data_IF_889973318140
#
_entry.id   IF_889973318140
#
_cell.length_a   1.000
_cell.length_b   1.000
_cell.length_c   1.000
_cell.angle_alpha   90.00
_cell.angle_beta   90.00
_cell.angle_gamma   90.00
#
_symmetry.space_group_name_H-M   'P 1'
#
loop_
_entity.id
_entity.type
_entity.pdbx_description
1 polymer ?
#
# COMPACT_ATOMS: atom_id res chain seq x y z
N UNK A 1 -4.96 17.76 16.92
CA UNK A 1 -5.79 16.65 17.73
C UNK A 1 -5.46 15.62 16.46
N UNK A 2 -5.33 14.18 16.81
CA UNK A 2 -5.65 13.46 15.55
C UNK A 2 -6.89 13.33 14.74
N UNK A 3 -6.52 12.46 13.69
CA UNK A 3 -7.91 12.88 13.13
C UNK A 3 -8.95 11.87 12.99
N UNK A 4 -8.34 10.52 14.06
CA UNK A 4 -9.54 9.32 14.53
C UNK A 4 -10.30 10.22 16.07
N UNK A 5 -10.05 11.28 16.59
CA UNK A 5 -10.52 12.18 17.05
C UNK A 5 -11.69 13.00 16.44
N UNK A 6 -10.96 14.07 15.49
CA UNK A 6 -12.07 14.64 14.59
C UNK A 6 -13.41 13.67 13.96
N UNK A 7 -13.20 12.23 13.66
CA UNK A 7 -14.06 11.17 13.09
C UNK A 7 -14.96 10.95 14.56
N UNK A 8 -14.47 10.81 15.26
CA UNK A 8 -15.96 10.76 16.91
C UNK A 8 -16.17 11.58 17.17
N UNK A 9 -15.74 12.67 16.50
CA UNK A 9 -16.44 14.30 16.78
C UNK A 9 -17.75 14.41 16.06
N UNK A 10 -17.54 13.98 14.73
CA UNK A 10 -18.53 13.96 13.42
C UNK A 10 -18.98 12.69 13.65
N UNK A 11 -19.02 11.45 14.43
CA UNK A 11 -20.26 10.64 14.43
C UNK A 11 -20.44 10.33 15.66
N UNK A 12 -22.00 10.82 16.23
CA UNK A 12 -22.32 10.15 17.50
C UNK A 12 -22.19 8.97 17.91
N UNK A 13 -21.71 8.17 18.95
CA UNK A 13 -21.06 6.77 19.59
C UNK A 13 -20.34 5.99 18.65
N UNK A 14 -19.73 6.83 18.07
CA UNK A 14 -18.32 6.35 17.45
C UNK A 14 -17.89 5.39 18.72
N UNK A 15 -17.38 4.17 18.03
CA UNK A 15 -16.55 3.19 18.88
C UNK A 15 -15.13 2.85 18.28
N UNK A 16 -14.05 3.40 19.21
CA UNK A 16 -12.89 2.90 18.48
C UNK A 16 -12.55 1.23 18.01
N UNK A 17 -12.90 0.51 19.25
CA UNK A 17 -12.78 -0.83 18.94
C UNK A 17 -13.80 -1.98 17.74
N UNK A 18 -13.24 -2.23 17.13
CA UNK A 18 -13.63 -3.19 15.84
C UNK A 18 -12.69 -4.36 16.63
N UNK A 19 -13.81 -5.68 15.84
CA UNK A 19 -13.03 -6.76 16.06
C UNK A 19 -12.62 -6.78 14.86
N UNK A 20 -12.83 -6.27 13.85
CA UNK A 20 -12.07 -6.38 12.57
C UNK A 20 -10.51 -6.39 12.75
N UNK A 21 -9.82 -6.87 11.66
CA UNK A 21 -8.63 -6.75 11.24
C UNK A 21 -8.01 -5.24 10.74
N UNK A 22 -9.00 -4.60 10.20
CA UNK A 22 -8.82 -3.34 9.63
C UNK A 22 -9.69 -2.01 10.17
N UNK A 23 -9.47 -2.09 11.49
CA UNK A 23 -10.19 -1.10 12.11
C UNK A 23 -11.65 -0.46 11.76
N UNK A 24 -12.76 -1.43 10.72
CA UNK A 24 -14.08 -1.13 10.10
C UNK A 24 -15.05 -0.55 10.64
N UNK A 25 -14.23 0.55 11.58
CA UNK A 25 -15.54 1.30 12.45
C UNK A 25 -16.41 2.04 11.81
N UNK A 26 -15.96 2.63 10.76
CA UNK A 26 -17.47 3.39 9.79
C UNK A 26 -17.73 2.24 8.84
N UNK A 27 -17.34 1.21 8.27
CA UNK A 27 -18.05 0.01 7.65
C UNK A 27 -19.74 -0.62 7.61
N UNK A 28 -20.23 -0.14 8.89
CA UNK A 28 -21.69 0.05 8.85
C UNK A 28 -22.48 1.19 8.56
N UNK A 29 -22.04 2.05 8.36
CA UNK A 29 -22.40 3.53 7.53
C UNK A 29 -23.07 2.82 6.38
N UNK A 30 -23.90 3.41 5.95
CA UNK A 30 -23.97 4.08 4.74
C UNK A 30 -23.27 4.67 3.93
N UNK A 31 -22.46 4.15 2.41
CA UNK A 31 -21.28 4.98 2.42
C UNK A 31 -21.66 6.90 2.41
N UNK A 32 -22.79 6.62 1.76
CA UNK A 32 -22.84 8.62 1.54
C UNK A 32 -22.71 9.08 2.74
N UNK A 33 -23.34 8.61 3.92
CA UNK A 33 -23.11 8.88 5.15
C UNK A 33 -21.94 8.88 5.81
N UNK A 34 -21.00 7.85 5.54
CA UNK A 34 -19.42 7.80 5.70
C UNK A 34 -18.51 8.77 5.04
N UNK A 35 -18.78 9.01 4.13
CA UNK A 35 -17.85 10.50 3.05
C UNK A 35 -18.69 11.72 3.94
N UNK A 36 -19.95 12.18 4.39
CA UNK A 36 -19.88 13.19 5.34
C UNK A 36 -19.12 13.21 6.23
N UNK A 37 -19.71 12.07 7.06
CA UNK A 37 -18.73 12.34 8.87
C UNK A 37 -17.22 12.54 8.01
N UNK A 38 -16.53 11.99 7.26
CA UNK A 38 -15.20 11.82 6.58
C UNK A 38 -14.28 13.23 6.42
N UNK A 39 -15.84 13.81 5.48
CA UNK A 39 -15.30 15.21 4.57
C UNK A 39 -15.33 16.30 6.02
N UNK A 40 -16.18 16.39 7.40
CA UNK A 40 -16.74 17.25 8.39
C UNK A 40 -15.05 16.97 8.99
N UNK A 41 -14.91 15.63 9.33
CA UNK A 41 -13.53 15.26 10.03
C UNK A 41 -12.38 15.90 9.92
N UNK A 42 -12.04 15.46 8.24
CA UNK A 42 -11.28 16.38 7.53
C UNK A 42 -10.87 17.68 7.53
N UNK A 43 -11.55 18.35 7.79
CA UNK A 43 -11.92 19.89 7.33
C UNK A 43 -11.61 20.49 8.86
N UNK A 44 -12.44 19.71 10.23
CA UNK A 44 -11.70 19.83 11.83
C UNK A 44 -10.78 19.65 11.99
N UNK A 45 -10.24 18.52 11.55
CA UNK A 45 -8.75 18.28 11.52
C UNK A 45 -7.98 19.57 10.95
N UNK A 46 -7.80 19.74 9.84
CA UNK A 46 -7.33 20.99 9.36
C UNK A 46 -6.98 21.96 10.62
N UNK A 47 -8.20 22.46 10.43
CA UNK A 47 -8.70 24.07 11.27
C UNK A 47 -8.11 23.81 12.79
N UNK A 48 -8.67 22.45 13.23
CA UNK A 48 -7.88 22.25 14.93
C UNK A 48 -6.54 22.71 15.30
N UNK A 49 -5.91 22.08 13.51
CA UNK A 49 -4.24 21.96 13.37
C UNK A 49 -3.71 23.43 13.05
N UNK A 50 -4.70 24.27 12.55
CA UNK A 50 -4.42 25.42 11.70
C UNK A 50 -3.54 25.51 10.57
N UNK A 51 -3.59 24.71 9.95
CA UNK A 51 -2.97 24.33 8.53
C UNK A 51 -3.34 24.82 7.64
N UNK A 52 -2.42 25.50 6.45
CA UNK A 52 -2.77 26.79 5.34
C UNK A 52 -3.64 25.66 4.61
N UNK A 53 -4.44 26.22 3.75
CA UNK A 53 -5.16 25.72 2.82
C UNK A 53 -6.25 24.62 3.07
N UNK A 54 -7.30 24.70 3.19
CA UNK A 54 -8.52 23.57 3.74
C UNK A 54 -8.49 22.37 3.08
N UNK A 55 -8.74 21.23 2.58
CA UNK A 55 -8.80 20.65 2.26
C UNK A 55 -10.43 20.66 1.17
N UNK A 56 -10.57 20.09 -0.22
CA UNK A 56 -11.17 19.68 -1.39
C UNK A 56 -12.08 18.61 -0.41
N UNK A 57 -13.39 18.42 -1.20
CA UNK A 57 -14.30 17.34 -1.03
C UNK A 57 -13.47 16.20 -1.33
N UNK A 58 -13.62 14.85 -0.33
CA UNK A 58 -13.04 13.57 -0.59
C UNK A 58 -13.62 13.14 -1.71
N UNK A 59 -12.87 13.14 -2.60
CA UNK A 59 -12.90 12.33 -3.93
C UNK A 59 -13.71 10.76 -3.49
N UNK A 60 -14.72 10.52 -3.53
CA UNK A 60 -15.03 9.34 -3.04
C UNK A 60 -14.44 7.85 -3.91
N UNK A 61 -14.69 6.69 -3.37
CA UNK A 61 -14.45 5.20 -3.68
C UNK A 61 -15.29 4.29 -4.78
N UNK A 62 -15.13 4.32 -6.29
CA UNK A 62 -15.89 3.65 -7.05
C UNK A 62 -16.21 2.61 -6.26
N UNK A 63 -15.50 1.99 -5.68
CA UNK A 63 -15.92 0.56 -4.87
C UNK A 63 -15.87 0.71 -3.64
N UNK A 64 -16.67 1.08 -2.35
CA UNK A 64 -16.50 1.59 -0.89
C UNK A 64 -16.43 0.80 -0.19
N UNK A 65 -17.16 -0.96 -0.93
CA UNK A 65 -16.82 -2.31 -0.37
C UNK A 65 -16.47 -3.24 -0.98
N UNK A 66 -16.03 -4.63 -0.29
CA UNK A 66 -15.66 -5.53 -1.05
C UNK A 66 -14.07 -5.23 -2.07
N UNK A 67 -13.75 -4.08 -1.95
CA UNK A 67 -12.53 -3.30 -2.85
C UNK A 67 -11.32 -4.19 -2.33
N UNK A 68 -10.85 -4.85 -0.89
CA UNK A 68 -9.25 -5.07 -0.64
C UNK A 68 -9.34 -6.43 -1.57
N UNK A 69 -7.86 -5.70 -2.00
CA UNK A 69 -7.26 -6.79 -2.40
C UNK A 69 -6.04 -7.44 -2.03
N UNK A 70 -5.97 -7.16 -0.86
CA UNK A 70 -5.51 -7.83 0.54
C UNK A 70 -5.68 -8.18 1.70
N UNK A 71 -6.00 -9.36 2.02
CA UNK A 71 -6.21 -9.38 3.43
C UNK A 71 -5.51 -10.76 3.44
N UNK A 72 -5.16 -11.70 5.09
CA UNK A 72 -4.84 -11.80 6.04
C UNK A 72 -5.93 -12.53 6.92
N UNK A 73 -5.38 -13.93 7.99
CA UNK A 73 -6.12 -14.45 8.88
C UNK A 73 -4.50 -15.01 9.90
N UNK A 74 -4.33 -15.03 10.97
CA UNK A 74 -3.49 -15.40 11.87
C UNK A 74 -4.28 -16.58 12.03
N UNK A 75 -3.25 -17.59 12.04
CA UNK A 75 -3.91 -19.40 11.98
C UNK A 75 -3.15 -18.87 13.69
N UNK A 76 -4.48 -19.83 14.78
CA UNK A 76 -4.16 -20.34 16.10
C UNK A 76 -4.39 -21.86 16.02
N UNK A 77 -3.65 -22.41 16.81
CA UNK A 77 -3.78 -23.38 17.43
C UNK A 77 -3.74 -24.05 18.31
N UNK A 78 -4.98 -23.87 19.20
CA UNK A 78 -4.79 -24.79 20.28
C UNK A 78 -4.69 -26.36 20.42
N UNK A 79 -4.77 -26.60 21.59
CA UNK A 79 -4.88 -28.67 21.39
C UNK A 79 -6.59 -28.65 21.21
N UNK A 80 -6.90 -29.31 19.89
CA UNK A 80 -8.28 -29.87 19.59
C UNK A 80 -9.11 -27.87 19.13
N UNK A 81 -8.39 -27.19 19.18
CA UNK A 81 -9.01 -25.86 18.80
C UNK A 81 -8.29 -25.37 17.47
N UNK A 82 -8.99 -25.41 16.30
CA UNK A 82 -7.98 -24.42 15.36
C UNK A 82 -8.80 -22.94 14.75
N UNK A 83 -8.59 -21.78 15.22
CA UNK A 83 -8.90 -20.28 14.76
C UNK A 83 -8.45 -19.81 13.87
N UNK A 84 -9.34 -18.95 13.17
CA UNK A 84 -8.66 -17.71 12.67
C UNK A 84 -8.60 -16.62 13.35
N UNK A 85 -7.87 -15.80 13.80
CA UNK A 85 -8.06 -15.16 14.88
C UNK A 85 -8.73 -13.78 13.63
N UNK A 86 -9.69 -13.64 12.94
CA UNK A 86 -10.48 -12.58 12.14
C UNK A 86 -11.46 -12.80 11.24
N UNK A 87 -12.45 -12.30 11.61
CA UNK A 87 -13.38 -12.33 10.94
C UNK A 87 -13.55 -11.62 9.58
N UNK A 88 -14.81 -12.59 8.69
CA UNK A 88 -15.07 -12.27 7.16
C UNK A 88 -15.10 -10.17 7.43
N UNK A 89 -14.90 -9.81 6.35
CA UNK A 89 -14.99 -8.20 6.59
C UNK A 89 -15.25 -8.04 5.41
N UNK A 90 -16.37 -7.06 5.70
CA UNK A 90 -17.48 -6.80 4.29
C UNK A 90 -16.33 -5.89 2.98
N UNK A 91 -15.16 -5.73 3.53
CA UNK A 91 -14.13 -5.10 2.83
C UNK A 91 -13.32 -5.78 1.69
N UNK A 92 -13.86 -7.08 2.57
CA UNK A 92 -12.83 -7.88 1.31
C UNK A 92 -13.94 -8.13 0.43
N UNK A 93 -13.57 -8.99 -0.80
CA UNK A 93 -14.35 -9.52 -1.65
C UNK A 93 -14.69 -11.19 -1.08
N UNK A 94 -15.61 -11.72 -1.60
CA UNK A 94 -16.27 -13.02 -0.83
C UNK A 94 -15.79 -14.04 -1.24
N UNK A 95 -15.02 -13.85 -2.61
CA UNK A 95 -13.72 -15.11 -2.80
C UNK A 95 -12.55 -15.23 -2.15
N UNK A 96 -12.35 -14.20 -1.33
CA UNK A 96 -11.32 -13.88 -0.21
C UNK A 96 -11.90 -15.10 1.25
N UNK A 97 -13.33 -14.52 1.63
CA UNK A 97 -13.85 -15.37 2.85
C UNK A 97 -14.02 -16.86 2.31
N UNK A 98 -14.50 -16.96 1.29
CA UNK A 98 -14.70 -18.50 0.49
C UNK A 98 -13.29 -18.86 0.61
N UNK A 99 -11.90 -18.50 -0.15
CA UNK A 99 -10.99 -19.17 0.19
C UNK A 99 -10.52 -19.56 1.72
N UNK A 100 -10.47 -18.44 2.43
CA UNK A 100 -10.44 -19.09 3.64
C UNK A 100 -10.97 -20.16 4.06
N UNK A 101 -12.51 -20.05 3.84
CA UNK A 101 -13.50 -21.01 5.03
C UNK A 101 -13.18 -22.55 3.99
N UNK A 102 -12.61 -23.02 3.22
CA UNK A 102 -11.92 -23.61 2.32
C UNK A 102 -10.77 -23.95 2.71
N UNK A 103 -9.80 -23.33 3.01
CA UNK A 103 -8.66 -23.94 3.86
C UNK A 103 -8.77 -24.06 5.09
N UNK A 104 -9.80 -23.47 6.45
CA UNK A 104 -10.49 -23.53 7.20
C UNK A 104 -10.44 -25.05 7.52
N UNK A 105 -11.35 -25.39 6.57
CA UNK A 105 -12.06 -26.75 6.50
C UNK A 105 -11.40 -28.39 6.08
N UNK A 106 -10.08 -28.04 5.44
CA UNK A 106 -8.55 -28.61 5.42
C UNK A 106 -8.24 -28.67 6.95
N UNK A 107 -7.85 -27.40 7.32
CA UNK A 107 -6.77 -27.27 8.30
C UNK A 107 -7.50 -27.95 9.56
N UNK A 108 -8.73 -27.71 9.39
CA UNK A 108 -9.26 -28.90 10.65
C UNK A 108 -9.21 -30.18 10.84
N UNK A 109 -8.75 -30.97 9.40
CA UNK A 109 -9.01 -32.09 9.44
C UNK A 109 -7.29 -33.08 10.18
N UNK A 110 -7.18 -34.13 11.21
CA UNK A 110 -6.69 -34.45 11.31
C UNK A 110 -5.48 -34.52 10.17
N UNK A 111 -5.47 -35.10 9.05
CA UNK A 111 -4.31 -34.84 8.12
C UNK A 111 -3.51 -33.84 7.64
N UNK A 112 -4.34 -32.25 8.48
CA UNK A 112 -3.21 -31.15 8.01
C UNK A 112 -3.10 -30.97 9.46
N UNK A 113 -3.42 -30.99 10.62
CA UNK A 113 -2.88 -31.10 11.65
C UNK A 113 -1.44 -30.69 12.16
N UNK A 114 -0.69 -30.85 11.80
CA UNK A 114 0.85 -30.74 11.54
C UNK A 114 0.75 -29.13 11.00
N UNK A 115 0.55 -29.39 9.58
CA UNK A 115 0.32 -27.70 9.10
C UNK A 115 -0.25 -26.76 9.71
N UNK A 116 -1.95 -27.13 10.11
CA UNK A 116 -2.05 -25.94 10.65
C UNK A 116 -1.39 -25.26 12.11
N UNK A 117 -0.32 -26.35 12.65
CA UNK A 117 0.70 -26.11 13.95
C UNK A 117 1.62 -25.01 13.24
N UNK A 118 1.97 -25.68 11.92
CA UNK A 118 3.33 -24.37 11.37
C UNK A 118 3.00 -23.45 11.35
N UNK A 119 1.68 -23.01 10.56
CA UNK A 119 0.82 -21.89 10.29
C UNK A 119 1.38 -20.78 11.45
N UNK A 120 1.40 -19.56 10.85
CA UNK A 120 1.27 -18.16 11.67
C UNK A 120 0.51 -17.46 10.57
N UNK A 121 0.37 -17.24 9.68
CA UNK A 121 -0.78 -16.30 8.76
C UNK A 121 -0.73 -17.03 6.97
N UNK A 122 -2.23 -16.95 6.79
CA UNK A 122 -2.36 -17.31 5.81
C UNK A 122 -2.73 -15.51 4.92
N UNK A 123 -2.05 -15.43 3.61
CA UNK A 123 -2.89 -14.10 3.38
C UNK A 123 -3.38 -14.44 1.93
N UNK A 124 -4.27 -13.44 1.63
CA UNK A 124 -4.32 -13.65 0.20
C UNK A 124 -4.13 -12.26 -0.43
N UNK A 125 -3.61 -12.19 -1.83
CA UNK A 125 -3.05 -10.91 -2.41
C UNK A 125 -3.59 -10.98 -4.00
N UNK A 126 -3.88 -9.91 -4.39
CA UNK A 126 -4.16 -10.05 -5.73
C UNK A 126 -4.80 -9.03 -6.34
N UNK A 127 -5.40 -8.80 -7.55
CA UNK A 127 -6.43 -7.72 -8.40
C UNK A 127 -7.73 -8.11 -8.20
N UNK A 128 -8.80 -7.61 -8.24
CA UNK A 128 -9.63 -8.32 -8.66
C UNK A 128 -9.89 -9.50 -9.17
N UNK A 129 -9.27 -9.60 -10.54
CA UNK A 129 -9.39 -10.80 -11.22
C UNK A 129 -9.23 -11.94 -10.69
N UNK A 130 -7.65 -12.07 -10.04
CA UNK A 130 -6.83 -13.11 -9.65
C UNK A 130 -6.08 -12.74 -8.32
N UNK A 131 -5.91 -13.86 -7.75
CA UNK A 131 -5.57 -13.99 -6.55
C UNK A 131 -4.27 -14.68 -6.37
N UNK A 132 -3.71 -14.79 -5.18
CA UNK A 132 -2.37 -15.46 -4.72
C UNK A 132 -2.65 -15.45 -3.06
N UNK A 133 -2.17 -17.01 -3.31
CA UNK A 133 -2.26 -17.29 -1.53
C UNK A 133 -1.05 -17.49 -0.99
N UNK A 134 -0.44 -16.54 -0.32
CA UNK A 134 0.63 -17.19 0.68
C UNK A 134 0.48 -17.47 2.37
N UNK A 135 1.61 -18.99 2.27
CA UNK A 135 1.70 -19.48 3.73
C UNK A 135 2.71 -18.95 4.17
N UNK A 136 2.51 -18.13 5.47
CA UNK A 136 3.52 -17.82 6.44
C UNK A 136 3.80 -18.77 7.44
N UNK A 137 5.05 -19.85 7.54
CA UNK A 137 4.76 -20.95 8.19
C UNK A 137 6.06 -20.73 9.04
N UNK A 138 5.86 -21.03 10.47
CA UNK A 138 6.67 -21.05 11.85
C UNK A 138 7.82 -21.54 11.35
N UNK A 139 8.39 -23.08 10.31
CA UNK A 139 9.43 -23.94 10.12
C UNK A 139 8.91 -24.57 8.89
N UNK A 140 9.31 -25.18 8.07
CA UNK A 140 9.28 -25.95 6.81
C UNK A 140 10.34 -26.96 6.82
N UNK A 141 9.70 -28.16 7.35
CA UNK A 141 9.94 -29.84 6.97
C UNK A 141 9.41 -30.23 6.02
N UNK A 142 9.95 -31.68 5.64
CA UNK A 142 9.20 -32.23 4.71
C UNK A 142 7.99 -33.00 4.72
N UNK A 143 7.30 -32.96 6.26
CA UNK A 143 5.85 -33.23 6.12
C UNK A 143 4.95 -31.86 5.53
N UNK A 144 5.51 -30.82 6.46
CA UNK A 144 4.65 -29.42 6.06
C UNK A 144 4.81 -29.30 4.45
N UNK A 145 6.06 -29.14 3.71
CA UNK A 145 6.24 -29.21 2.20
C UNK A 145 5.17 -30.04 1.75
N UNK A 146 5.12 -31.12 2.28
CA UNK A 146 3.71 -32.16 1.71
C UNK A 146 2.68 -31.51 1.77
N UNK A 147 2.03 -31.36 2.91
CA UNK A 147 1.21 -31.00 3.52
C UNK A 147 0.56 -29.06 2.11
N UNK A 148 1.71 -28.69 1.89
CA UNK A 148 1.59 -27.29 1.51
C UNK A 148 1.30 -27.57 0.24
N UNK A 149 1.84 -28.31 -0.65
CA UNK A 149 1.81 -29.20 -1.95
C UNK A 149 0.22 -29.66 -2.02
N UNK A 150 -0.37 -30.31 -1.32
CA UNK A 150 -1.56 -30.93 -1.47
C UNK A 150 -2.57 -29.87 -1.48
N UNK A 151 -2.65 -28.57 -0.70
CA UNK A 151 -3.15 -28.35 -0.39
C UNK A 151 -3.11 -27.01 -1.48
N UNK A 152 -1.95 -26.65 -2.19
CA UNK A 152 -2.12 -25.93 -3.22
C UNK A 152 -2.40 -26.52 -4.85
N UNK A 153 -3.00 -28.00 -4.47
CA UNK A 153 -3.56 -28.90 -5.48
C UNK A 153 -5.12 -28.40 -5.01
N UNK A 154 -5.67 -28.22 -3.88
CA UNK A 154 -7.05 -27.94 -3.67
C UNK A 154 -7.33 -26.53 -4.06
N UNK A 155 -5.85 -25.44 -4.46
CA UNK A 155 -6.32 -23.79 -4.68
C UNK A 155 -6.62 -23.68 -6.15
N UNK A 156 -5.50 -25.08 -6.49
CA UNK A 156 -5.83 -24.97 -8.28
C UNK A 156 -7.28 -25.39 -8.89
N UNK A 157 -7.55 -25.94 -8.21
CA UNK A 157 -9.00 -26.52 -8.23
C UNK A 157 -10.24 -25.77 -8.09
N UNK A 158 -9.79 -24.59 -6.91
CA UNK A 158 -11.24 -24.13 -6.89
C UNK A 158 -11.64 -23.15 -7.53
N UNK A 159 -13.11 -22.62 -7.80
CA UNK A 159 -13.53 -21.72 -8.38
C UNK A 159 -12.93 -19.90 -8.20
N UNK A 160 -12.37 -19.71 -7.45
CA UNK A 160 -12.21 -18.21 -7.18
C UNK A 160 -10.22 -17.79 -7.78
N UNK A 161 -10.17 -18.35 -8.61
CA UNK A 161 -9.19 -17.91 -9.40
C UNK A 161 -7.60 -17.78 -8.64
N UNK A 162 -7.45 -18.41 -7.90
CA UNK A 162 -6.47 -19.08 -7.12
C UNK A 162 -5.21 -19.14 -8.24
N UNK A 163 -4.64 -18.06 -9.02
CA UNK A 163 -3.30 -18.46 -10.09
C UNK A 163 -2.01 -18.67 -9.25
N UNK A 164 -1.75 -18.46 -8.46
CA UNK A 164 -0.57 -19.20 -7.19
C UNK A 164 -0.49 -19.14 -5.98
N UNK A 165 0.36 -20.25 -5.41
CA UNK A 165 0.65 -20.19 -4.23
C UNK A 165 1.94 -20.26 -3.92
N UNK A 166 2.59 -19.76 -2.66
CA UNK A 166 3.66 -19.47 -1.92
C UNK A 166 3.59 -19.59 -0.57
N UNK A 167 4.78 -20.33 0.32
CA UNK A 167 5.16 -20.28 1.03
C UNK A 167 6.33 -19.66 1.62
N UNK A 168 6.55 -19.05 2.53
CA UNK A 168 7.50 -18.12 3.35
C UNK A 168 7.60 -18.39 5.28
N UNK A 169 9.00 -18.59 5.37
CA UNK A 169 9.34 -19.27 6.92
C UNK A 169 9.22 -17.80 7.75
N UNK A 170 8.99 -17.51 8.64
CA UNK A 170 9.15 -16.56 9.94
C UNK A 170 9.01 -17.24 11.57
N UNK A 171 10.00 -17.56 11.92
CA UNK A 171 10.64 -17.92 12.92
C UNK A 171 10.37 -17.15 14.31
N UNK A 172 10.15 -16.08 14.10
CA UNK A 172 9.86 -14.98 15.28
C UNK A 172 8.56 -14.31 15.35
N UNK A 173 7.52 -15.49 14.31
CA UNK A 173 6.41 -15.26 14.58
C UNK A 173 5.75 -13.81 15.04
N UNK A 174 6.11 -12.98 13.31
CA UNK A 174 6.08 -11.27 14.13
C UNK A 174 4.37 -10.78 13.61
N UNK A 175 4.20 -9.92 14.38
CA UNK A 175 2.84 -9.23 14.37
C UNK A 175 2.51 -8.72 12.45
N UNK A 176 3.78 -9.01 11.62
CA UNK A 176 3.45 -8.76 10.25
C UNK A 176 3.46 -9.54 9.48
N UNK A 177 2.62 -9.64 8.45
CA UNK A 177 2.14 -10.94 8.17
C UNK A 177 2.78 -11.02 6.75
N UNK A 178 3.88 -10.13 6.32
CA UNK A 178 5.20 -10.61 5.58
C UNK A 178 6.13 -10.66 6.12
N UNK A 179 6.78 -9.60 7.18
CA UNK A 179 7.87 -9.50 7.73
C UNK A 179 7.48 -8.64 8.77
N UNK A 180 8.99 -8.36 9.51
CA UNK A 180 8.69 -7.28 10.93
C UNK A 180 10.25 -6.46 10.17
N UNK A 181 10.76 -7.17 9.30
CA UNK A 181 12.32 -6.82 8.43
C UNK A 181 11.20 -6.96 6.91
N UNK A 182 11.55 -6.11 6.10
CA UNK A 182 11.23 -6.99 4.80
C UNK A 182 11.97 -7.82 3.93
N UNK A 183 11.95 -8.74 3.02
CA UNK A 183 12.41 -9.81 2.64
C UNK A 183 13.52 -9.33 1.86
N UNK A 184 14.68 -9.83 2.94
CA UNK A 184 15.32 -9.39 1.36
C UNK A 184 16.09 -10.73 0.88
N UNK A 185 15.59 -10.90 -0.27
CA UNK A 185 15.71 -12.22 -1.06
C UNK A 185 14.93 -13.25 -1.13
N UNK A 186 14.61 -14.14 -1.49
CA UNK A 186 14.88 -15.65 -1.92
C UNK A 186 15.08 -16.61 -0.94
N UNK A 187 15.89 -16.03 0.31
CA UNK A 187 16.06 -16.87 1.45
C UNK A 187 14.99 -18.08 2.15
N UNK A 188 13.52 -17.24 2.34
CA UNK A 188 12.96 -17.71 2.40
C UNK A 188 11.40 -18.03 1.93
N UNK A 189 11.09 -17.37 0.98
CA UNK A 189 10.08 -17.42 -0.06
C UNK A 189 10.73 -18.56 -1.28
N UNK A 190 9.04 -19.86 -1.05
CA UNK A 190 9.06 -20.97 -2.03
C UNK A 190 7.59 -20.50 -2.68
N UNK A 191 7.88 -20.81 -3.82
CA UNK A 191 6.79 -21.04 -5.08
C UNK A 191 6.10 -22.36 -4.93
N UNK A 192 4.59 -22.63 -4.83
CA UNK A 192 4.27 -24.16 -4.29
C UNK A 192 4.10 -24.36 -6.01
N UNK A 193 2.73 -23.39 -6.35
CA UNK A 193 2.96 -23.11 -7.83
C UNK A 193 2.31 -21.28 -8.82
N UNK A 194 2.39 -21.28 -9.81
CA UNK A 194 1.92 -20.18 -10.38
C UNK A 194 3.16 -19.56 -10.57
N UNK A 195 2.67 -18.34 -10.91
CA UNK A 195 3.93 -16.70 -10.84
C UNK A 195 4.54 -16.09 -9.43
N UNK A 196 5.42 -15.70 -9.86
CA UNK A 196 5.73 -14.93 -8.65
C UNK A 196 5.75 -13.30 -8.49
N UNK A 197 5.16 -12.99 -9.84
CA UNK A 197 4.42 -11.61 -9.93
C UNK A 197 3.28 -11.53 -10.73
N UNK A 198 2.27 -10.39 -9.99
CA UNK A 198 1.31 -10.22 -10.36
C UNK A 198 0.73 -9.29 -11.36
N UNK A 199 0.58 -9.07 -11.71
CA UNK A 199 -0.02 -7.84 -13.04
C UNK A 199 -0.90 -6.94 -12.49
N UNK A 200 -0.62 -5.44 -12.60
CA UNK A 200 -1.76 -4.22 -12.50
C UNK A 200 -2.19 -4.15 -13.76
N UNK A 201 -3.79 -4.10 -14.76
CA UNK A 201 -3.83 -3.54 -15.59
C UNK A 201 -4.18 -2.35 -15.70
N UNK A 202 -3.72 -1.08 -16.31
CA UNK A 202 -3.96 0.11 -16.32
C UNK A 202 -4.95 0.69 -17.38
N UNK A 203 -4.90 -0.36 -18.24
CA UNK A 203 -5.60 -0.14 -19.91
C UNK A 203 -4.95 0.07 -20.83
N UNK A 204 -3.92 1.07 -20.55
CA UNK A 204 -2.64 1.30 -21.98
C UNK A 204 -1.98 0.31 -21.94
N UNK A 205 -1.10 0.27 -20.85
CA UNK A 205 0.39 -0.83 -20.39
C UNK A 205 -0.42 -1.72 -18.74
N UNK A 206 0.25 -2.37 -18.62
CA UNK A 206 0.61 -3.25 -17.60
C UNK A 206 1.60 -3.64 -16.75
N UNK A 207 1.79 -3.47 -15.24
CA UNK A 207 2.58 -3.51 -14.70
C UNK A 207 2.86 -4.75 -13.82
N UNK A 208 3.85 -5.12 -13.59
CA UNK A 208 4.52 -6.32 -12.82
C UNK A 208 4.61 -5.94 -11.78
N UNK A 209 4.54 -7.04 -10.54
CA UNK A 209 4.88 -6.44 -9.15
C UNK A 209 5.13 -7.72 -8.34
N UNK A 210 6.12 -7.55 -7.49
CA UNK A 210 6.15 -8.96 -6.65
C UNK A 210 5.04 -9.19 -5.96
N UNK A 211 5.07 -10.62 -5.79
CA UNK A 211 3.36 -11.07 -4.81
C UNK A 211 4.08 -10.47 -3.29
N UNK A 212 5.30 -10.54 -2.80
CA UNK A 212 5.72 -9.86 -1.56
C UNK A 212 5.61 -8.61 -1.45
N UNK A 213 5.87 -7.35 -2.85
CA UNK A 213 5.38 -6.09 -2.55
C UNK A 213 4.71 -5.76 -2.42
N UNK A 214 4.77 -4.18 -1.98
CA UNK A 214 3.43 -3.62 -1.84
C UNK A 214 2.67 -3.25 -3.09
N UNK A 215 1.21 -3.08 -3.20
CA UNK A 215 0.48 -2.58 -4.30
C UNK A 215 -1.01 -1.88 -3.45
N UNK A 216 -1.53 -1.26 -4.14
CA UNK A 216 -2.70 -0.47 -3.81
C UNK A 216 -3.99 -1.25 -3.48
N UNK A 217 -4.14 -1.68 -2.32
CA UNK A 217 -5.47 -2.45 -1.75
C UNK A 217 -6.60 -1.86 -2.32
N UNK A 218 -6.49 -0.94 -3.09
CA UNK A 218 -7.87 -0.77 -3.30
C UNK A 218 -7.81 -0.01 -4.43
N UNK A 219 -8.08 -1.35 -5.73
CA UNK A 219 -7.60 -1.26 -7.38
C UNK A 219 -8.76 -0.46 -7.80
N UNK A 220 -10.00 -0.31 -7.41
CA UNK A 220 -10.85 0.87 -7.78
C UNK A 220 -10.49 2.18 -8.42
N UNK A 221 -9.57 2.58 -7.12
CA UNK A 221 -8.90 3.84 -6.50
C UNK A 221 -7.94 4.52 -7.20
N UNK A 222 -6.79 3.32 -7.70
CA UNK A 222 -5.72 3.38 -8.78
C UNK A 222 -6.09 4.90 -10.03
N UNK A 223 -7.76 4.95 -10.48
CA UNK A 223 -7.50 5.36 -11.28
C UNK A 223 -7.51 7.20 -11.11
N UNK A 224 -8.17 7.46 -9.91
CA UNK A 224 -8.43 8.69 -9.17
C UNK A 224 -7.23 8.83 -8.93
N UNK A 225 -6.36 8.05 -8.06
CA UNK A 225 -5.31 8.63 -7.82
C UNK A 225 -4.39 8.87 -8.58
N UNK A 226 -3.80 8.15 -9.73
CA UNK A 226 -3.59 8.60 -10.80
C UNK A 226 -3.55 10.76 -11.51
N UNK A 227 -4.79 10.12 -11.94
CA UNK A 227 -5.62 11.44 -12.26
C UNK A 227 -5.07 12.76 -11.58
N UNK A 228 -5.98 12.82 -9.77
CA UNK A 228 -5.47 13.48 -9.03
C UNK A 228 -3.91 13.81 -9.07
N UNK A 229 -2.51 12.54 -8.66
CA UNK A 229 -0.84 13.07 -8.59
C UNK A 229 -0.63 14.06 -9.84
N UNK A 230 -1.52 13.11 -11.19
CA UNK A 230 -0.98 13.77 -12.43
C UNK A 230 -1.28 15.67 -12.68
N UNK A 231 -2.57 15.92 -11.94
CA UNK A 231 -3.16 17.28 -12.19
C UNK A 231 -2.39 18.01 -11.13
N UNK A 232 -1.89 17.53 -9.96
CA UNK A 232 -1.26 17.76 -8.74
C UNK A 232 0.23 18.43 -8.94
N UNK A 233 1.00 17.18 -9.67
CA UNK A 233 1.94 17.39 -9.56
C UNK A 233 2.19 18.48 -11.20
N UNK A 234 1.40 18.03 -12.14
CA UNK A 234 1.42 18.92 -13.23
C UNK A 234 2.83 19.13 -14.22
N UNK A 235 3.33 17.86 -14.83
CA UNK A 235 4.85 17.36 -14.92
C UNK A 235 4.73 17.96 -16.66
N UNK A 236 5.66 18.62 -16.85
CA UNK A 236 5.85 19.41 -18.01
C UNK A 236 7.14 18.90 -18.55
N UNK A 237 7.31 18.64 -20.45
CA UNK A 237 8.51 18.00 -21.22
C UNK A 237 10.00 18.87 -20.73
N UNK A 238 9.89 19.44 -19.61
CA UNK A 238 11.37 19.95 -19.56
C UNK A 238 11.58 19.37 -17.79
N UNK A 239 11.12 18.75 -17.32
CA UNK A 239 11.21 18.09 -16.00
C UNK A 239 11.55 17.06 -15.60
N UNK A 240 12.37 17.45 -15.04
CA UNK A 240 13.02 15.73 -14.09
C UNK A 240 12.39 15.50 -12.69
N UNK A 241 11.52 14.41 -13.40
CA UNK A 241 10.91 13.59 -12.52
C UNK A 241 11.61 12.45 -11.05
N UNK A 242 11.36 13.31 -9.47
CA UNK A 242 12.04 12.33 -9.00
C UNK A 242 10.40 11.40 -8.57
N UNK A 243 10.19 10.09 -8.63
CA UNK A 243 9.30 9.03 -7.94
C UNK A 243 9.94 8.37 -6.27
N UNK A 244 9.57 9.00 -5.54
CA UNK A 244 10.32 8.27 -4.25
C UNK A 244 9.43 7.36 -3.44
N UNK A 245 9.89 6.58 -3.10
CA UNK A 245 8.98 5.47 -2.50
C UNK A 245 8.04 4.40 -3.50
N UNK A 246 8.88 4.75 -5.06
CA UNK A 246 8.03 4.51 -6.15
C UNK A 246 7.35 2.93 -6.09
N UNK A 247 7.69 2.26 -5.13
CA UNK A 247 7.06 0.53 -5.52
C UNK A 247 7.57 0.14 -6.67
N UNK A 248 6.45 -0.60 -7.34
CA UNK A 248 6.71 -1.05 -8.65
C UNK A 248 6.70 -0.14 -9.94
N UNK A 249 6.56 1.16 -9.69
CA UNK A 249 6.93 2.46 -10.41
C UNK A 249 5.78 2.78 -10.88
N UNK A 250 4.17 2.34 -10.22
CA UNK A 250 2.90 3.44 -10.61
C UNK A 250 2.99 4.71 -11.21
N UNK A 251 3.28 5.59 -9.98
CA UNK A 251 3.29 7.09 -10.74
C UNK A 251 4.75 7.53 -11.87
N UNK A 252 5.73 6.33 -11.83
CA UNK A 252 6.97 6.88 -12.67
C UNK A 252 6.46 6.50 -13.76
N UNK A 253 5.17 5.45 -14.19
CA UNK A 253 4.80 4.93 -15.74
C UNK A 253 3.30 5.48 -15.73
N UNK A 254 2.98 5.64 -15.12
CA UNK A 254 1.77 6.50 -15.26
C UNK A 254 1.88 8.00 -15.64
N UNK A 255 2.47 8.35 -15.09
CA UNK A 255 2.63 10.02 -15.14
C UNK A 255 3.68 10.40 -16.10
N UNK A 256 4.93 10.16 -15.88
CA UNK A 256 6.43 9.67 -16.19
C UNK A 256 6.62 10.21 -18.03
N UNK A 257 5.85 10.06 -18.56
CA UNK A 257 5.71 10.86 -19.87
C UNK A 257 5.57 11.75 -20.41
N UNK A 258 5.23 12.91 -19.42
CA UNK A 258 5.19 14.11 -19.25
C UNK A 258 6.92 15.02 -19.40
N UNK A 259 7.16 14.07 -18.40
CA UNK A 259 8.63 14.34 -18.19
C UNK A 259 9.96 14.30 -19.03
N UNK A 260 10.93 15.25 -18.81
CA UNK A 260 12.33 14.90 -19.87
C UNK A 260 13.12 13.78 -18.99
N UNK A 261 12.85 13.66 -17.71
CA UNK A 261 13.66 12.14 -17.06
C UNK A 261 12.64 11.78 -16.19
N UNK A 262 12.50 10.46 -15.65
CA UNK A 262 12.30 9.94 -14.99
C UNK A 262 13.08 9.32 -13.52
N UNK A 263 13.35 9.58 -12.32
CA UNK A 263 14.06 8.54 -11.47
C UNK A 263 12.59 7.93 -10.77
N UNK A 264 12.85 6.54 -10.31
CA UNK A 264 12.10 6.01 -9.37
C UNK A 264 13.19 5.21 -8.23
N UNK A 265 12.59 5.29 -6.76
CA UNK A 265 13.52 5.33 -5.95
C UNK A 265 12.32 4.36 -4.47
N UNK A 266 13.27 3.35 -4.33
CA UNK A 266 12.04 2.37 -3.56
C UNK A 266 13.18 1.76 -2.36
N UNK A 267 12.89 1.36 -1.41
CA UNK A 267 14.08 0.67 -0.12
C UNK A 267 13.91 -1.00 -0.83
N UNK A 268 12.72 -1.54 -1.25
CA UNK A 268 12.76 -3.11 -1.68
C UNK A 268 13.09 -3.18 -3.09
N UNK A 269 13.86 -4.40 -2.96
CA UNK A 269 14.33 -5.12 -3.95
C UNK A 269 13.68 -5.53 -5.51
N UNK A 270 13.28 -6.49 -4.81
CA UNK A 270 12.03 -7.34 -5.76
C UNK A 270 11.11 -5.90 -6.10
N UNK A 271 10.29 -5.04 -5.59
CA UNK A 271 9.87 -4.21 -6.26
C UNK A 271 10.56 -3.27 -7.46
N UNK A 272 12.01 -2.87 -6.95
CA UNK A 272 12.52 -2.04 -8.49
C UNK A 272 12.66 -3.11 -9.28
N UNK A 273 13.32 -4.12 -9.45
CA UNK A 273 13.64 -5.01 -10.29
C UNK A 273 12.08 -5.44 -11.28
N UNK A 274 10.86 -5.19 -10.64
CA UNK A 274 9.77 -5.21 -11.18
C UNK A 274 9.69 -3.78 -12.21
N UNK A 275 10.01 -2.29 -11.62
CA UNK A 275 10.10 -1.79 -12.17
C UNK A 275 10.75 -1.52 -13.67
N UNK A 276 12.44 -2.50 -13.13
CA UNK A 276 13.35 -2.26 -14.28
C UNK A 276 13.22 -3.02 -15.37
N UNK A 277 12.18 -4.21 -14.96
CA UNK A 277 11.68 -4.97 -15.95
C UNK A 277 10.22 -4.64 -16.83
N UNK A 278 9.57 -3.87 -15.98
CA UNK A 278 8.50 -3.25 -16.92
C UNK A 278 9.09 -1.81 -17.70
N UNK A 279 9.77 -1.45 -17.20
CA UNK A 279 11.37 0.11 -18.19
C UNK A 279 11.43 -0.59 -19.36
N UNK A 280 12.18 -2.15 -19.32
CA UNK A 280 12.65 -2.86 -20.53
C UNK A 280 11.60 -2.85 -21.37
N UNK A 281 10.64 -3.93 -20.64
CA UNK A 281 9.38 -4.15 -21.70
C UNK A 281 8.66 -2.94 -22.37
N UNK A 282 8.54 -2.43 -21.65
CA UNK A 282 7.73 -0.94 -22.22
C UNK A 282 8.61 0.29 -23.10
N UNK A 283 9.84 -0.22 -23.24
CA UNK A 283 11.35 0.49 -23.51
C UNK A 283 11.12 2.07 -23.52
N UNK A 284 10.91 1.99 -22.31
CA UNK A 284 10.89 3.68 -21.43
C UNK A 284 12.32 3.24 -20.77
N UNK A 285 12.82 5.02 -20.93
CA UNK A 285 14.66 5.13 -20.59
C UNK A 285 14.48 5.84 -19.28
N UNK A 286 13.63 4.97 -17.97
CA UNK A 286 13.26 5.43 -16.86
C UNK A 286 14.27 4.30 -15.87
N UNK A 287 14.75 5.71 -14.95
CA UNK A 287 15.72 5.02 -14.40
C UNK A 287 15.08 4.52 -12.70
N UNK A 288 15.99 3.56 -12.23
CA UNK A 288 15.19 2.60 -10.92
C UNK A 288 16.74 2.72 -10.10
N UNK A 289 16.51 3.46 -8.65
CA UNK A 289 17.50 2.73 -7.78
C UNK A 289 16.75 2.06 -6.70
N UNK A 290 17.20 1.11 -5.82
CA UNK A 290 16.88 0.22 -4.84
C UNK A 290 18.13 1.32 -3.61
N UNK A 291 17.01 1.73 -2.38
CA UNK A 291 18.10 2.52 -1.13
C UNK A 291 16.42 2.96 -0.25
N UNK A 292 17.14 2.81 0.80
CA UNK A 292 16.26 3.25 1.85
C UNK A 292 16.60 4.77 1.58
N UNK A 293 15.65 5.44 1.50
CA UNK A 293 15.17 6.83 1.64
C UNK A 293 15.54 7.56 3.08
N UNK A 294 16.49 7.79 2.99
CA UNK A 294 16.98 8.47 4.14
C UNK A 294 17.87 9.99 4.02
N UNK A 295 18.13 10.82 5.26
CA UNK A 295 19.34 11.92 4.48
C UNK A 295 19.84 11.57 3.95
N UNK A 296 21.13 10.83 3.92
CA UNK A 296 22.41 9.78 3.33
C UNK A 296 22.17 10.26 2.11
N UNK A 297 21.44 9.33 1.58
CA UNK A 297 20.85 8.94 0.36
C UNK A 297 20.57 9.72 -0.61
N UNK A 298 19.65 10.93 0.02
CA UNK A 298 19.35 12.10 -0.72
C UNK A 298 20.19 12.83 -1.07
N UNK A 299 21.30 13.01 -0.12
CA UNK A 299 22.24 13.81 -0.34
C UNK A 299 23.51 13.76 -0.74
N UNK A 300 23.63 12.15 -1.27
CA UNK A 300 24.88 11.18 -1.60
C UNK A 300 24.43 10.35 -2.99
N UNK A 301 23.33 9.77 -2.77
CA UNK A 301 22.87 9.16 -4.04
C UNK A 301 21.86 9.05 -5.15
N UNK A 302 21.07 10.59 -4.91
CA UNK A 302 20.40 11.29 -5.89
C UNK A 302 21.02 11.87 -6.48
N UNK A 303 21.02 12.20 -7.84
CA UNK A 303 21.70 13.10 -8.69
C UNK A 303 21.50 14.47 -8.73
N UNK A 304 22.64 15.20 -8.91
CA UNK A 304 22.12 16.45 -8.42
C UNK A 304 21.46 17.51 -9.42
N UNK A 305 20.40 18.24 -8.72
CA UNK A 305 19.47 18.71 -9.84
C UNK A 305 20.43 19.70 -11.05
N UNK A 306 19.88 20.06 -12.03
CA UNK A 306 20.40 20.59 -12.72
C UNK A 306 20.45 21.75 -12.79
N UNK A 307 21.31 22.84 -13.08
CA UNK A 307 21.02 24.27 -13.10
C UNK A 307 20.46 24.56 -14.18
N UNK A 308 18.70 25.43 -13.78
CA UNK A 308 18.40 26.12 -14.70
C UNK A 308 17.15 24.83 -15.35
N UNK A 309 17.21 23.85 -15.20
CA UNK A 309 16.11 22.42 -15.22
C UNK A 309 15.49 22.64 -14.11
N UNK A 310 14.20 22.34 -14.53
CA UNK A 310 13.29 21.97 -13.58
C UNK A 310 13.04 20.61 -12.47
N UNK A 311 13.03 20.61 -11.30
CA UNK A 311 12.91 19.31 -11.01
C UNK A 311 11.67 19.40 -9.90
N UNK A 312 10.09 18.14 -10.61
CA UNK A 312 9.25 18.08 -9.30
C UNK A 312 8.95 16.21 -8.77
N UNK A 313 8.95 16.60 -7.63
CA UNK A 313 9.10 15.27 -7.00
C UNK A 313 7.97 14.61 -6.08
N UNK A 314 7.73 13.75 -6.12
CA UNK A 314 6.74 12.94 -5.72
C UNK A 314 6.89 12.08 -4.40
N UNK A 315 6.00 11.97 -3.63
CA UNK A 315 6.94 11.28 -2.19
C UNK A 315 5.53 10.35 -1.85
N UNK A 316 5.86 9.23 -1.68
CA UNK A 316 4.48 8.60 -1.31
C UNK A 316 4.89 7.18 0.18
N UNK A 317 5.53 7.64 0.88
CA UNK A 317 5.86 7.49 2.29
C UNK A 317 5.24 6.84 2.76
N UNK A 318 5.58 5.01 3.76
CA UNK A 318 4.63 4.88 4.67
C UNK A 318 4.15 5.41 5.90
N UNK A 319 3.35 5.04 6.58
CA UNK A 319 2.33 5.82 7.53
C UNK A 319 3.34 6.16 7.98
N UNK A 320 4.22 5.93 8.85
CA UNK A 320 4.91 7.00 9.66
C UNK A 320 6.00 7.82 9.05
N UNK A 321 5.10 8.40 7.66
CA UNK A 321 5.55 9.41 7.33
C UNK A 321 6.72 9.44 6.60
N UNK A 322 8.11 10.70 5.88
CA UNK A 322 9.40 10.23 5.83
C UNK A 322 10.57 10.53 6.91
N UNK A 323 11.72 9.32 6.50
CA UNK A 323 12.96 9.84 7.59
C UNK A 323 12.86 10.89 7.84
N UNK A 324 13.51 11.27 8.97
CA UNK A 324 14.08 12.59 9.81
C UNK A 324 15.28 13.05 8.59
N UNK A 325 14.86 14.57 8.48
CA UNK A 325 16.40 15.57 6.96
C UNK A 325 15.71 14.97 6.32
N UNK A 326 14.65 13.95 5.67
CA UNK A 326 14.51 13.68 4.34
C UNK A 326 13.44 15.22 3.65
N UNK A 327 12.78 15.40 4.38
CA UNK A 327 11.91 16.68 3.81
C UNK A 327 12.98 17.77 3.79
N UNK A 328 13.79 18.33 4.52
CA UNK A 328 15.05 19.48 5.13
C UNK A 328 16.04 19.26 3.35
N UNK A 329 16.22 17.79 3.17
CA UNK A 329 17.13 17.88 2.20
C UNK A 329 16.95 17.53 0.58
N UNK A 330 15.59 17.41 0.55
CA UNK A 330 14.24 17.48 -0.77
C UNK A 330 14.36 19.27 -1.02
N UNK A 331 13.71 19.50 -0.27
CA UNK A 331 13.56 20.82 0.23
C UNK A 331 14.87 22.23 -0.23
N UNK A 332 15.98 21.73 0.40
CA UNK A 332 17.67 22.55 -0.42
C UNK A 332 17.45 21.93 -2.24
N UNK A 333 17.03 21.29 -2.66
CA UNK A 333 17.02 20.57 -3.80
C UNK A 333 16.71 22.23 -5.06
N UNK A 334 15.57 22.39 -3.87
CA UNK A 334 14.69 23.90 -4.97
C UNK A 334 13.49 22.83 -6.13
N UNK A 335 13.19 22.04 -5.69
CA UNK A 335 12.00 21.38 -6.62
C UNK A 335 10.93 22.46 -7.07
N UNK A 336 10.36 22.66 -7.76
CA UNK A 336 9.33 23.74 -8.41
C UNK A 336 8.03 23.23 -8.21
N UNK A 337 7.81 22.24 -7.57
CA UNK A 337 6.54 21.18 -7.39
C UNK A 337 7.07 19.88 -6.51
N UNK A 338 6.11 20.17 -5.48
CA UNK A 338 6.51 18.66 -4.68
C UNK A 338 4.76 18.55 -4.97
N UNK A 339 4.71 17.00 -4.53
CA UNK A 339 3.35 16.46 -4.37
C UNK A 339 3.40 15.31 -2.99
N UNK A 340 3.34 15.31 -2.20
CA UNK A 340 3.15 14.70 -0.64
C UNK A 340 1.98 13.73 -0.38
N UNK A 341 1.85 12.59 -1.07
CA UNK A 341 1.32 11.98 -0.58
C UNK A 341 1.17 11.17 0.93
N UNK A 342 -0.32 11.17 1.72
CA UNK A 342 -0.33 10.82 3.03
C UNK A 342 -1.17 9.57 3.22
N UNK A 343 -0.87 8.49 3.97
CA UNK A 343 -1.44 7.41 4.38
C UNK A 343 -2.03 7.53 5.54
N UNK A 344 -0.80 8.42 6.49
CA UNK A 344 -1.65 8.53 7.55
C UNK A 344 -1.53 9.99 8.01
N UNK A 345 -2.40 10.73 8.18
CA UNK A 345 -3.46 11.98 8.39
C UNK A 345 -2.32 12.21 9.33
N UNK A 346 -1.80 11.72 10.05
CA UNK A 346 -1.67 12.37 11.82
C UNK A 346 -0.12 13.15 11.31
N UNK A 347 0.51 12.58 10.39
CA UNK A 347 1.96 12.84 10.32
C UNK A 347 1.45 14.23 9.13
N UNK A 348 0.38 14.75 8.74
CA UNK A 348 0.51 16.01 7.74
C UNK A 348 0.81 17.72 8.40
N UNK A 349 0.44 17.74 9.87
CA UNK A 349 0.80 18.96 10.48
C UNK A 349 2.14 18.60 10.82
N UNK A 350 3.22 18.17 11.13
CA UNK A 350 4.56 18.10 11.06
C UNK A 350 5.33 18.06 10.08
N UNK A 351 5.32 17.46 8.49
CA UNK A 351 5.36 17.27 7.47
C UNK A 351 5.37 18.38 6.93
N UNK A 352 3.89 18.99 6.79
CA UNK A 352 3.51 20.95 6.62
C UNK A 352 4.45 21.68 7.10
N UNK A 353 4.78 21.81 8.39
CA UNK A 353 5.06 22.66 9.46
C UNK A 353 7.03 22.70 8.73
N UNK A 354 8.00 21.49 8.32
CA UNK A 354 8.79 21.23 8.13
C UNK A 354 8.81 21.77 6.67
N UNK A 355 8.12 21.30 5.68
CA UNK A 355 8.08 22.05 4.78
C UNK A 355 8.07 23.38 4.27
N UNK A 356 7.16 24.32 5.42
CA UNK A 356 7.03 25.90 4.95
C UNK A 356 8.33 26.56 5.56
N UNK A 357 8.87 25.79 7.09
CA UNK A 357 10.18 25.97 7.52
C UNK A 357 11.22 26.50 5.83
N UNK A 358 11.22 25.08 4.86
CA UNK A 358 12.11 25.12 4.13
C UNK A 358 11.44 26.38 2.70
N UNK A 359 11.07 27.34 3.13
CA UNK A 359 10.13 28.04 2.05
C UNK A 359 9.23 27.73 0.84
N UNK A 360 8.58 26.36 1.25
CA UNK A 360 7.32 26.05 0.62
C UNK A 360 6.29 26.43 1.13
N UNK A 361 5.20 26.26 0.51
CA UNK A 361 4.14 26.71 1.13
C UNK A 361 2.96 25.63 0.59
N UNK A 362 1.81 25.15 1.54
CA UNK A 362 0.54 24.35 0.29
C UNK A 362 0.04 24.93 -0.94
N UNK A 363 -0.04 24.02 -1.99
CA UNK A 363 -1.12 24.73 -3.15
C UNK A 363 -2.50 24.40 -2.69
N UNK A 364 -2.31 23.09 -3.01
CA UNK A 364 -3.48 22.45 -2.50
C UNK A 364 -3.84 21.05 -2.47
N UNK A 365 -4.99 20.67 -1.12
CA UNK A 365 -5.21 19.55 -0.52
C UNK A 365 -6.55 18.83 -1.10
N UNK A 366 -6.32 17.39 -1.26
CA UNK A 366 -7.35 16.73 -2.36
C UNK A 366 -6.81 15.24 -1.56
N UNK A 367 -8.11 15.16 -0.35
CA UNK A 367 -7.96 13.98 -0.07
C UNK A 367 -8.97 12.49 -0.93
N UNK A 368 -8.80 11.52 -1.01
CA UNK A 368 -9.21 10.24 -1.34
C UNK A 368 -9.58 9.37 -0.67
N UNK A 369 -10.88 8.82 -0.30
CA UNK A 369 -11.29 7.52 0.33
C UNK A 369 -11.09 6.38 -0.41
N UNK A 370 -9.47 6.17 -0.20
CA UNK A 370 -8.85 4.59 -0.50
C UNK A 370 -9.18 4.01 0.45
N UNK A 371 -9.74 3.95 1.16
CA UNK A 371 -9.65 3.11 2.66
C UNK A 371 -11.15 3.33 3.26
N UNK A 372 -11.88 3.10 2.34
CA UNK A 372 -13.96 3.09 2.94
C UNK A 372 -14.31 2.29 3.87
N UNK A 373 -14.70 2.20 4.69
CA UNK A 373 -15.47 1.33 6.05
C UNK A 373 -14.10 1.97 7.59
N UNK A 374 -13.17 2.31 7.01
CA UNK A 374 -11.92 2.97 7.92
C UNK A 374 -11.85 4.55 8.00
N UNK A 375 -11.14 4.67 9.47
CA UNK A 375 -11.05 6.02 9.71
C UNK A 375 -9.79 6.59 9.19
N UNK A 376 -9.89 6.09 7.86
CA UNK A 376 -8.26 6.37 7.21
C UNK A 376 -8.67 7.01 5.79
N UNK A 377 -7.64 8.02 5.48
CA UNK A 377 -7.67 8.85 4.18
C UNK A 377 -6.36 8.83 3.65
N UNK A 378 -6.67 8.91 2.35
CA UNK A 378 -5.05 8.63 1.74
C UNK A 378 -5.14 10.38 1.06
N UNK A 379 -4.50 11.20 1.16
CA UNK A 379 -4.47 12.43 1.37
C UNK A 379 -3.01 13.16 0.58
N UNK A 380 -3.36 14.02 -0.98
CA UNK A 380 -2.47 14.58 -1.79
C UNK A 380 -2.46 15.94 -1.12
N UNK A 381 -1.07 16.27 -0.77
CA UNK A 381 -1.22 17.59 -1.00
C UNK A 381 0.40 18.13 -1.84
N UNK A 382 -0.17 19.10 -2.88
CA UNK A 382 0.63 19.77 -3.77
C UNK A 382 1.26 21.05 -2.92
N UNK A 383 2.77 20.82 -2.86
CA UNK A 383 3.22 22.12 -2.57
C UNK A 383 4.04 22.90 -3.59
N UNK A 384 4.21 24.01 -3.05
CA UNK A 384 5.57 24.95 -4.47
C UNK A 384 6.36 25.49 -3.39
N UNK A 385 7.38 26.06 -4.02
CA UNK A 385 8.28 27.13 -3.46
C UNK A 385 7.78 28.81 -3.30
N UNK A 386 7.92 29.10 -2.16
CA UNK A 386 6.96 30.94 -2.18
C UNK A 386 8.13 31.45 -2.92
#
# INVERSE_FOLDING_TARGET
>A
MFFEQAIANNLPNYTKESDSAYGETLAPLEYKEELKVKNAAIREFWDVNRLARGPQPIIASPMPRNYRTTSKRQVEMKPGDLRFNEYDSILEPEEHNAIYRLLFDKLITPAYKPLAYALNWIIIRGTYKYRVVIFNVKKLDASIVRKLKQIAEVLQQCPYHVTAAHTYVDTTESNYYLEAKRPTDTLNFKQLYGPRELSLDLGHFRLKYPVTGFSQINESQIHNLIKSASRLLGLEKGDHFLDLYCGYGLFSFALGEAAKSVLGVEWEGPSIDCAKASARFLKKNYKFIAGKIDETFVQMRLPRPIPGEPERILLDPPRKGTEPGVIRTLALRKPVRVLHIFCGTDEIPDALAEWERFGYRVKEVLPLDLFPGTPHLETLVALERK
#
